data_IF_841638384657
#
_entry.id   IF_841638384657
#
_cell.length_a   1.000
_cell.length_b   1.000
_cell.length_c   1.000
_cell.angle_alpha   90.00
_cell.angle_beta   90.00
_cell.angle_gamma   90.00
#
_symmetry.space_group_name_H-M   'P 1'
#
loop_
_entity.id
_entity.type
_entity.pdbx_description
1 polymer ?
#
# COMPACT_ATOMS: atom_id res chain seq x y z
N UNK A 1 -3.03 -11.26 34.54
CA UNK A 1 -3.86 -10.11 33.07
C UNK A 1 -2.69 -8.86 33.20
N UNK A 2 -1.91 -8.74 34.58
CA UNK A 2 -1.01 -7.19 34.88
C UNK A 2 -0.03 -7.45 33.84
N UNK A 3 0.87 -8.98 33.59
CA UNK A 3 1.82 -8.81 32.75
C UNK A 3 1.29 -8.79 31.04
N UNK A 4 0.18 -9.14 30.73
CA UNK A 4 -0.61 -8.79 29.61
C UNK A 4 -0.89 -7.63 29.39
N UNK A 5 -1.11 -6.62 30.17
CA UNK A 5 -1.09 -5.22 30.09
C UNK A 5 -0.16 -5.11 29.90
N UNK A 6 1.11 -4.92 31.03
CA UNK A 6 2.24 -4.43 30.79
C UNK A 6 3.03 -4.17 29.54
N UNK A 7 2.81 -5.45 29.07
CA UNK A 7 3.60 -6.05 27.73
C UNK A 7 2.90 -5.24 26.81
N UNK A 8 1.69 -5.04 26.20
CA UNK A 8 0.72 -3.79 25.62
C UNK A 8 1.14 -2.80 25.43
N UNK A 9 1.59 -2.37 26.53
CA UNK A 9 1.71 -0.91 27.24
C UNK A 9 2.41 -0.16 26.64
N UNK A 10 4.33 -1.45 26.28
CA UNK A 10 5.40 -1.03 26.44
C UNK A 10 5.71 -1.34 24.76
N UNK A 11 4.43 -1.94 23.92
CA UNK A 11 4.82 -2.15 22.39
C UNK A 11 3.46 -2.59 22.42
N UNK A 12 3.02 -2.14 21.06
CA UNK A 12 1.54 -1.88 20.67
C UNK A 12 1.26 -2.74 19.43
N UNK A 13 2.42 -2.95 18.28
CA UNK A 13 1.98 -3.70 17.43
C UNK A 13 2.83 -5.04 17.19
N UNK A 14 2.54 -5.92 18.44
CA UNK A 14 2.87 -7.23 18.68
C UNK A 14 2.33 -8.03 17.86
N UNK A 15 2.97 -9.09 17.04
CA UNK A 15 2.33 -10.47 16.44
C UNK A 15 1.42 -11.43 17.84
N UNK A 16 0.57 -12.10 17.19
CA UNK A 16 0.08 -12.87 18.94
C UNK A 16 0.57 -13.73 19.23
N UNK A 17 1.60 -14.40 18.20
CA UNK A 17 2.40 -15.31 18.95
C UNK A 17 3.39 -14.69 19.13
N UNK A 18 4.09 -13.89 18.73
CA UNK A 18 5.49 -12.77 19.80
C UNK A 18 4.90 -12.79 21.48
N UNK A 19 3.51 -12.16 21.12
CA UNK A 19 3.11 -12.08 22.40
C UNK A 19 2.83 -13.35 23.01
N UNK A 20 1.98 -14.27 22.84
CA UNK A 20 2.03 -15.61 23.60
C UNK A 20 3.89 -16.07 23.85
N UNK A 21 4.79 -15.86 23.48
CA UNK A 21 6.29 -16.28 23.48
C UNK A 21 6.09 -15.37 24.63
N UNK A 22 5.97 -14.24 24.04
CA UNK A 22 6.73 -13.19 25.61
C UNK A 22 6.20 -13.66 26.85
N UNK A 23 4.86 -13.81 26.75
CA UNK A 23 4.39 -14.04 28.07
C UNK A 23 4.71 -15.62 28.64
N UNK A 24 4.82 -16.25 27.75
CA UNK A 24 5.55 -17.65 28.44
C UNK A 24 6.90 -18.22 28.36
N UNK A 25 7.91 -16.83 28.52
CA UNK A 25 9.12 -16.07 28.77
C UNK A 25 8.91 -15.91 30.28
N UNK A 26 7.71 -15.11 30.38
CA UNK A 26 7.82 -14.42 31.69
C UNK A 26 7.39 -15.27 32.64
N UNK A 27 5.93 -16.19 32.38
CA UNK A 27 5.22 -16.53 33.43
C UNK A 27 5.34 -18.06 33.68
N UNK A 28 6.23 -18.69 32.89
CA UNK A 28 6.31 -20.29 32.60
C UNK A 28 5.57 -20.50 31.97
N UNK A 29 4.37 -20.00 31.43
CA UNK A 29 3.08 -20.59 30.68
C UNK A 29 2.52 -20.08 29.35
N UNK A 30 2.62 -21.26 28.99
CA UNK A 30 2.51 -21.27 27.19
C UNK A 30 0.52 -21.10 27.17
N UNK A 31 -0.02 -19.64 26.95
CA UNK A 31 -1.52 -19.77 26.58
C UNK A 31 -1.51 -19.87 24.99
N UNK A 32 -2.97 -20.70 24.26
CA UNK A 32 -3.43 -20.62 23.34
C UNK A 32 -3.43 -19.24 22.58
N UNK A 33 -3.37 -19.15 21.48
CA UNK A 33 -3.61 -17.63 20.96
C UNK A 33 -4.81 -17.28 20.56
N UNK A 34 -5.94 -18.03 20.79
CA UNK A 34 -7.71 -18.05 21.17
C UNK A 34 -7.60 -17.48 22.76
N UNK A 35 -6.72 -18.30 23.50
CA UNK A 35 -6.89 -17.53 24.93
C UNK A 35 -6.55 -16.29 25.10
N UNK A 36 -5.43 -15.66 24.83
CA UNK A 36 -4.65 -14.51 24.61
C UNK A 36 -5.95 -13.76 24.00
N UNK A 37 -6.30 -13.76 22.83
CA UNK A 37 -7.27 -12.81 21.95
C UNK A 37 -8.48 -12.76 23.34
N UNK A 38 -8.86 -13.74 23.68
CA UNK A 38 -10.08 -13.46 24.51
C UNK A 38 -9.30 -12.54 26.20
N UNK A 39 -8.33 -12.81 25.85
CA UNK A 39 -7.35 -12.21 27.22
C UNK A 39 -8.42 -10.25 26.75
N UNK A 40 -7.03 -10.35 25.97
CA UNK A 40 -7.10 -8.46 24.95
C UNK A 40 -8.30 -8.24 24.92
N UNK A 41 -9.55 -8.81 24.55
CA UNK A 41 -10.63 -8.35 24.57
C UNK A 41 -11.32 -8.20 25.93
N UNK A 42 -11.50 -8.47 27.02
CA UNK A 42 -11.79 -8.45 28.43
C UNK A 42 -10.99 -7.52 28.80
N UNK A 43 -9.85 -6.86 28.62
CA UNK A 43 -9.11 -5.83 28.59
C UNK A 43 -9.83 -4.33 28.15
N UNK A 44 -10.66 -4.65 26.97
CA UNK A 44 -11.05 -3.61 26.16
C UNK A 44 -10.17 -2.83 25.43
N UNK A 45 -8.88 -3.94 24.38
CA UNK A 45 -7.88 -3.66 23.76
C UNK A 45 -8.66 -4.26 21.97
N UNK A 46 -8.45 -3.40 21.37
CA UNK A 46 -9.13 -3.78 20.19
C UNK A 46 -7.87 -3.80 18.99
N UNK A 47 -8.21 -4.44 17.91
CA UNK A 47 -7.03 -4.60 16.82
C UNK A 47 -7.24 -3.47 15.73
N UNK A 48 -6.20 -2.93 15.96
CA UNK A 48 -6.50 -2.49 14.53
C UNK A 48 -5.52 -2.72 13.41
N UNK A 49 -5.96 -2.40 12.19
CA UNK A 49 -5.40 -3.19 11.23
C UNK A 49 -4.24 -1.71 10.56
N UNK A 50 -3.14 -1.84 10.99
CA UNK A 50 -1.75 -0.90 10.70
C UNK A 50 -2.00 -0.92 9.08
N UNK A 51 -1.91 0.35 8.57
CA UNK A 51 -1.12 0.28 7.49
C UNK A 51 0.61 0.33 7.43
N UNK A 52 0.99 -0.51 7.13
CA UNK A 52 2.43 -0.53 6.56
C UNK A 52 2.95 0.49 6.35
N UNK A 53 3.40 1.90 7.03
CA UNK A 53 4.16 3.08 6.38
C UNK A 53 5.20 2.35 5.38
N UNK A 54 5.73 2.65 4.33
CA UNK A 54 6.42 2.51 3.32
C UNK A 54 7.76 2.84 4.54
N UNK A 55 8.42 2.76 4.32
CA UNK A 55 10.09 2.92 5.08
C UNK A 55 10.57 4.39 4.38
N UNK A 56 10.30 3.89 3.12
CA UNK A 56 11.21 5.39 1.83
C UNK A 56 10.22 6.23 2.07
N UNK A 57 9.04 6.39 2.44
CA UNK A 57 8.15 7.24 2.56
C UNK A 57 8.68 8.74 3.08
N UNK A 58 8.91 9.78 2.14
CA UNK A 58 9.07 11.27 2.62
C UNK A 58 8.69 11.92 2.66
N UNK A 59 7.57 12.12 3.60
CA UNK A 59 6.43 13.57 3.20
C UNK A 59 7.25 14.84 2.74
N UNK A 60 8.41 15.34 3.00
CA UNK A 60 8.68 16.69 2.61
C UNK A 60 8.70 16.35 0.77
N UNK A 61 9.02 15.15 0.81
CA UNK A 61 9.24 15.35 -1.01
C UNK A 61 8.01 14.60 -1.94
N UNK A 62 6.96 14.21 -1.03
CA UNK A 62 5.65 13.84 -1.47
C UNK A 62 4.97 14.89 -1.29
N UNK A 63 5.32 15.75 -0.71
CA UNK A 63 4.39 17.54 -0.44
C UNK A 63 4.76 17.97 -1.58
N UNK A 64 6.26 18.35 -2.05
CA UNK A 64 6.88 19.39 -2.94
C UNK A 64 6.48 18.09 -4.06
N UNK A 65 6.16 17.34 -4.29
CA UNK A 65 5.82 16.46 -5.42
C UNK A 65 3.97 16.95 -5.82
N UNK A 66 3.24 16.99 -5.15
CA UNK A 66 2.27 17.03 -4.89
C UNK A 66 1.57 18.48 -5.21
N UNK A 67 2.65 19.60 -4.93
CA UNK A 67 2.60 20.99 -4.73
C UNK A 67 2.88 21.29 -6.63
N UNK A 68 3.69 20.74 -6.60
CA UNK A 68 4.24 20.73 -8.44
C UNK A 68 3.61 19.96 -9.50
N UNK A 69 2.55 19.06 -9.04
CA UNK A 69 1.44 18.96 -9.96
C UNK A 69 0.49 19.41 -9.40
N UNK A 70 0.03 19.53 -8.58
CA UNK A 70 -1.32 20.60 -8.65
C UNK A 70 -1.17 22.37 -9.06
N UNK A 71 -0.07 22.66 -8.91
CA UNK A 71 0.66 24.12 -9.80
C UNK A 71 0.78 24.04 -11.59
N UNK A 72 1.08 22.94 -11.95
CA UNK A 72 1.40 23.20 -13.17
C UNK A 72 0.62 22.21 -14.62
N UNK A 73 -0.40 21.33 -13.80
CA UNK A 73 -1.30 20.61 -14.37
C UNK A 73 -2.64 20.67 -13.67
N UNK A 74 -3.74 20.18 -14.79
CA UNK A 74 -5.28 20.25 -14.66
C UNK A 74 -5.30 18.41 -14.06
N UNK A 75 -6.43 18.07 -13.70
CA UNK A 75 -6.90 16.73 -13.36
C UNK A 75 -6.96 16.23 -14.91
N UNK A 76 -7.51 17.13 -15.86
CA UNK A 76 -8.00 16.41 -17.12
C UNK A 76 -6.78 16.10 -17.74
N UNK A 77 -5.75 16.36 -17.87
CA UNK A 77 -4.58 16.81 -18.37
C UNK A 77 -3.75 15.05 -17.94
N UNK A 78 -4.15 14.43 -16.95
CA UNK A 78 -3.56 13.43 -16.23
C UNK A 78 -4.19 11.71 -16.95
N UNK A 79 -2.81 11.29 -17.34
CA UNK A 79 -3.26 9.86 -16.94
C UNK A 79 -2.28 8.74 -16.45
N UNK A 80 -2.96 8.52 -15.24
CA UNK A 80 -2.63 7.63 -14.46
C UNK A 80 -1.78 6.13 -14.94
N UNK A 81 -0.95 5.21 -14.88
CA UNK A 81 -0.39 4.14 -15.09
C UNK A 81 0.12 3.63 -14.30
N UNK A 82 -0.68 2.17 -13.80
CA UNK A 82 -0.38 1.34 -12.67
C UNK A 82 -0.25 0.04 -13.54
N UNK A 83 0.37 -0.84 -12.41
CA UNK A 83 0.36 -2.21 -12.39
C UNK A 83 -0.27 -3.32 -11.04
N UNK A 84 -1.66 -3.92 -11.57
CA UNK A 84 -2.48 -4.29 -11.02
C UNK A 84 -2.81 -5.35 -10.95
N UNK A 85 -2.64 -6.34 -9.85
CA UNK A 85 -3.51 -7.61 -10.07
C UNK A 85 -4.83 -7.45 -10.49
N UNK A 86 -5.59 -8.84 -11.33
CA UNK A 86 -6.73 -8.89 -11.28
C UNK A 86 -7.48 -8.19 -10.75
N UNK A 87 -8.26 -6.93 -10.89
CA UNK A 87 -9.51 -6.60 -10.05
C UNK A 87 -10.90 -5.90 -10.93
N UNK A 88 -11.94 -6.10 -10.49
CA UNK A 88 -13.40 -5.93 -11.17
C UNK A 88 -13.75 -4.03 -11.17
N UNK A 89 -12.49 -3.33 -10.80
CA UNK A 89 -12.39 -1.99 -11.16
C UNK A 89 -12.71 -1.79 -12.56
N UNK A 90 -13.76 -0.33 -12.79
CA UNK A 90 -14.11 0.18 -13.39
C UNK A 90 -13.50 1.34 -13.53
N UNK A 91 -13.48 2.51 -14.60
CA UNK A 91 -12.74 3.66 -15.13
C UNK A 91 -11.67 3.53 -15.91
N UNK A 92 -11.12 2.46 -16.29
CA UNK A 92 -9.95 2.34 -17.11
C UNK A 92 -10.03 2.94 -18.15
N UNK A 93 -8.84 4.11 -18.79
CA UNK A 93 -8.82 4.21 -19.92
C UNK A 93 -8.32 3.28 -20.72
N UNK A 94 -7.34 2.18 -20.77
CA UNK A 94 -6.78 1.29 -20.82
C UNK A 94 -6.31 0.23 -19.98
N UNK A 95 -6.27 -0.62 -20.64
CA UNK A 95 -5.93 -2.16 -19.88
C UNK A 95 -5.76 -3.36 -20.94
N UNK A 96 -4.09 -3.58 -20.26
CA UNK A 96 -3.89 -4.87 -20.92
C UNK A 96 -4.16 -5.80 -19.38
N UNK A 97 -4.67 -7.21 -19.80
CA UNK A 97 -4.54 -8.41 -18.91
C UNK A 97 -4.04 -9.08 -19.46
N UNK A 98 -2.91 -10.21 -18.69
CA UNK A 98 -2.14 -11.19 -18.56
C UNK A 98 -1.77 -12.00 -17.56
N UNK A 99 -1.08 -13.27 -18.02
CA UNK A 99 -0.82 -14.23 -17.17
C UNK A 99 0.98 -13.93 -17.39
N UNK A 100 1.43 -14.03 -15.47
CA UNK A 100 2.42 -13.78 -15.36
C UNK A 100 2.88 -12.34 -14.59
N UNK A 101 4.53 -11.80 -14.82
CA UNK A 101 4.61 -10.80 -14.35
C UNK A 101 4.80 -9.67 -15.53
N UNK A 102 4.71 -7.63 -15.48
CA UNK A 102 5.12 -7.38 -16.34
C UNK A 102 6.63 -7.42 -16.21
N UNK A 103 6.92 -7.24 -17.79
CA UNK A 103 8.32 -6.65 -18.15
C UNK A 103 8.67 -5.51 -18.77
N UNK A 104 9.91 -5.19 -19.04
CA UNK A 104 9.91 -3.83 -19.55
C UNK A 104 9.52 -3.69 -21.08
N UNK A 105 9.61 -5.04 -22.03
CA UNK A 105 9.27 -5.00 -23.27
C UNK A 105 7.64 -4.66 -23.41
N UNK A 106 6.99 -5.63 -22.59
CA UNK A 106 5.81 -5.65 -22.57
C UNK A 106 5.10 -4.33 -21.91
N UNK A 107 5.58 -3.70 -20.91
CA UNK A 107 4.89 -2.11 -20.52
C UNK A 107 5.47 -1.12 -22.16
N UNK A 108 6.47 -1.46 -22.56
CA UNK A 108 7.04 -0.51 -23.72
C UNK A 108 5.49 -0.73 -24.64
N UNK A 109 5.39 -1.71 -24.93
CA UNK A 109 4.77 -1.80 -26.15
C UNK A 109 2.72 -1.60 -25.34
N UNK A 110 2.49 -1.81 -24.25
CA UNK A 110 1.34 -1.28 -23.86
C UNK A 110 1.28 -0.02 -23.68
N UNK A 111 2.22 1.00 -23.28
CA UNK A 111 2.73 2.49 -23.58
C UNK A 111 1.61 3.03 -24.82
N UNK A 112 2.98 2.13 -25.83
CA UNK A 112 2.56 2.32 -27.57
C UNK A 112 1.16 1.88 -27.95
N UNK A 113 0.66 0.86 -27.87
CA UNK A 113 -0.20 0.75 -28.63
C UNK A 113 -1.47 0.98 -27.77
N UNK A 114 -1.76 1.04 -26.62
CA UNK A 114 -3.05 1.60 -26.22
C UNK A 114 -2.85 2.56 -25.33
N UNK A 115 -1.62 3.42 -24.69
CA UNK A 115 -1.55 5.08 -24.16
C UNK A 115 -1.92 5.73 -24.88
N UNK A 116 -0.55 5.94 -25.90
CA UNK A 116 0.02 6.92 -26.55
C UNK A 116 -1.20 6.95 -27.74
N UNK A 117 -1.98 6.31 -28.14
CA UNK A 117 -3.49 6.46 -29.07
C UNK A 117 -4.20 7.12 -28.66
N UNK A 118 -4.66 7.27 -27.31
CA UNK A 118 -5.48 8.03 -26.24
C UNK A 118 -5.33 9.26 -25.83
N UNK A 119 -3.78 10.00 -26.06
CA UNK A 119 -2.91 10.85 -25.17
C UNK A 119 -3.17 12.00 -26.71
N UNK A 120 -3.35 13.23 -25.92
CA UNK A 120 -3.36 14.56 -26.83
C UNK A 120 -1.95 15.15 -26.79
N UNK A 121 -1.75 16.05 -27.32
CA UNK A 121 -0.79 16.95 -27.24
C UNK A 121 -0.01 18.00 -25.86
N UNK A 122 0.48 18.29 -25.20
CA UNK A 122 0.17 19.16 -24.13
C UNK A 122 0.23 20.67 -24.66
N UNK A 123 -1.04 21.45 -24.49
CA UNK A 123 -1.06 20.93 -22.88
C UNK A 123 -2.70 20.55 -23.05
N UNK A 124 -3.35 20.00 -23.98
CA UNK A 124 -4.76 19.23 -24.15
C UNK A 124 -4.97 18.35 -22.93
N UNK A 125 -6.24 17.78 -22.61
CA UNK A 125 -6.54 17.20 -22.17
C UNK A 125 -5.62 15.27 -22.31
N UNK A 126 -5.29 14.80 -21.30
CA UNK A 126 -4.87 13.47 -21.51
C UNK A 126 -3.47 13.48 -22.12
N UNK A 127 -2.51 14.72 -21.81
CA UNK A 127 -1.16 14.80 -22.54
C UNK A 127 -0.24 15.00 -21.14
N UNK A 128 -0.63 14.28 -20.05
CA UNK A 128 0.51 13.75 -19.08
C UNK A 128 0.28 12.73 -18.83
N UNK A 129 1.22 11.83 -18.85
CA UNK A 129 1.30 10.43 -17.80
C UNK A 129 2.26 10.65 -16.73
N UNK A 130 1.55 9.84 -15.59
CA UNK A 130 2.14 9.88 -14.26
C UNK A 130 2.47 8.42 -13.99
N UNK A 131 2.81 7.81 -13.53
CA UNK A 131 3.47 6.43 -12.99
C UNK A 131 4.66 6.48 -11.55
N UNK A 132 4.29 5.63 -10.90
CA UNK A 132 4.90 5.50 -9.92
C UNK A 132 6.98 4.70 -11.08
N UNK A 133 7.82 5.19 -9.67
CA UNK A 133 9.44 4.39 -9.73
C UNK A 133 9.75 2.75 -9.58
N UNK A 134 8.93 2.22 -10.63
CA UNK A 134 8.84 0.64 -10.78
C UNK A 134 10.27 0.37 -11.72
N UNK A 135 11.05 -0.14 -11.37
CA UNK A 135 12.49 -0.94 -12.29
C UNK A 135 11.86 -0.99 -13.68
N UNK A 136 10.93 -1.48 -14.14
CA UNK A 136 10.15 -2.33 -14.91
C UNK A 136 9.66 -1.03 -16.13
N UNK A 137 9.60 -0.01 -15.32
CA UNK A 137 9.05 1.53 -16.03
C UNK A 137 10.22 1.98 -16.68
#
# INVERSE_FOLDING_TARGET
MAVLRNLVAEKADWYLDELVYKMECLTGKRASIAALWRSLQYMGITRKKLHKAVLERNDIIHAHYLGVIGEHYTPNQLIFLDESAKDERKGFVAVDIFEGACDRKRFVDFVLDQVVPIMNSYPDNNSVIIMDNAKIH
#
